data_IF_633109427358
#
_entry.id   IF_633109427358
#
_cell.length_a   1.000
_cell.length_b   1.000
_cell.length_c   1.000
_cell.angle_alpha   90.00
_cell.angle_beta   90.00
_cell.angle_gamma   90.00
#
_symmetry.space_group_name_H-M   'P 1'
#
loop_
_entity.id
_entity.type
_entity.pdbx_description
1 polymer ?
#
# COMPACT_ATOMS: atom_id res chain seq x y z
N UNK A 1 26.72 12.84 -1.85
CA UNK A 1 26.01 12.05 -2.38
C UNK A 1 24.17 11.99 -2.56
N UNK A 2 24.23 11.17 -3.80
CA UNK A 2 22.64 11.32 -4.10
C UNK A 2 21.70 10.18 -3.74
N UNK A 3 20.55 9.95 -3.27
CA UNK A 3 19.84 9.22 -2.60
C UNK A 3 19.39 8.07 -3.85
N UNK A 4 19.58 6.53 -3.79
CA UNK A 4 19.30 5.85 -5.14
C UNK A 4 17.93 5.31 -3.93
N UNK A 5 17.08 5.51 -5.01
CA UNK A 5 15.49 5.02 -5.36
C UNK A 5 15.77 3.11 -5.16
N UNK A 6 15.08 2.36 -4.27
CA UNK A 6 14.42 0.78 -4.41
C UNK A 6 14.47 0.49 -5.91
N UNK A 7 13.84 0.92 -6.36
CA UNK A 7 13.89 0.43 -8.06
C UNK A 7 14.74 1.03 -9.00
N UNK A 8 15.97 1.62 -8.71
CA UNK A 8 16.81 2.01 -9.19
C UNK A 8 18.47 0.56 -9.17
N UNK A 9 17.84 0.34 -7.96
CA UNK A 9 18.77 -1.17 -7.28
C UNK A 9 17.98 -2.06 -8.43
N UNK A 10 16.96 -2.83 -8.76
CA UNK A 10 15.97 -3.75 -9.11
C UNK A 10 16.63 -3.35 -10.91
N UNK A 11 16.40 -2.24 -11.43
CA UNK A 11 17.05 -2.19 -12.85
C UNK A 11 18.59 -1.90 -13.07
N UNK A 12 19.10 -1.56 -11.89
CA UNK A 12 20.69 -2.19 -11.80
C UNK A 12 21.38 -3.32 -12.25
N UNK A 13 20.71 -4.46 -11.52
CA UNK A 13 20.66 -6.21 -10.92
C UNK A 13 20.31 -6.12 -12.41
N UNK A 14 19.30 -5.84 -13.17
CA UNK A 14 18.86 -6.50 -14.29
C UNK A 14 18.86 -5.88 -15.63
N UNK A 15 19.80 -4.82 -15.64
CA UNK A 15 20.38 -3.85 -16.72
C UNK A 15 21.29 -2.77 -16.27
N UNK A 16 22.88 -3.01 -16.25
CA UNK A 16 23.79 -1.28 -15.47
C UNK A 16 23.17 -0.59 -16.64
N UNK A 17 22.99 -1.01 -18.17
CA UNK A 17 22.50 0.03 -19.42
C UNK A 17 21.76 0.83 -19.02
N UNK A 18 20.55 -0.35 -18.64
CA UNK A 18 18.92 0.42 -18.48
C UNK A 18 19.24 1.36 -17.40
N UNK A 19 19.69 1.44 -16.26
CA UNK A 19 20.11 2.10 -15.03
C UNK A 19 20.85 3.11 -15.53
N UNK A 20 21.59 3.24 -16.09
CA UNK A 20 22.46 4.58 -16.90
C UNK A 20 21.73 5.32 -17.87
N UNK A 21 20.46 4.75 -18.42
CA UNK A 21 19.49 5.61 -19.67
C UNK A 21 18.51 6.29 -17.96
N UNK A 22 18.21 5.49 -17.72
CA UNK A 22 17.09 5.71 -16.73
C UNK A 22 17.99 6.95 -15.59
N UNK A 23 19.20 7.37 -15.00
CA UNK A 23 19.77 8.34 -14.90
C UNK A 23 20.35 9.81 -15.59
N UNK A 24 19.96 9.33 -16.56
CA UNK A 24 20.44 10.57 -18.27
C UNK A 24 19.12 10.99 -18.56
N UNK A 25 18.10 10.05 -17.75
CA UNK A 25 16.62 10.55 -17.91
C UNK A 25 16.21 10.72 -19.69
N UNK A 26 17.02 9.46 -20.07
CA UNK A 26 16.34 8.96 -21.17
C UNK A 26 14.92 8.21 -21.43
N UNK A 27 13.75 8.76 -21.75
CA UNK A 27 12.90 8.36 -21.91
C UNK A 27 13.02 6.83 -22.27
N UNK A 28 12.19 5.59 -21.55
CA UNK A 28 11.81 4.36 -21.75
C UNK A 28 11.13 4.59 -23.23
N UNK A 29 10.82 3.40 -24.04
CA UNK A 29 10.41 3.07 -25.15
C UNK A 29 8.36 2.65 -24.20
N UNK A 30 9.03 1.63 -23.10
CA UNK A 30 7.61 1.29 -22.60
C UNK A 30 6.88 2.38 -21.43
N UNK A 31 6.73 3.48 -22.12
CA UNK A 31 5.93 4.68 -20.77
C UNK A 31 4.55 4.29 -21.34
N UNK A 32 3.93 4.06 -22.08
CA UNK A 32 2.32 3.72 -22.25
C UNK A 32 2.06 2.51 -21.19
N UNK A 33 2.80 1.33 -21.00
CA UNK A 33 2.31 0.44 -20.35
C UNK A 33 2.81 0.42 -18.65
N UNK A 34 4.29 1.73 -18.52
CA UNK A 34 4.38 1.94 -17.23
C UNK A 34 3.09 2.91 -16.52
N UNK A 35 2.63 3.56 -17.99
CA UNK A 35 1.44 4.69 -17.17
C UNK A 35 0.34 3.64 -16.94
N UNK A 36 -0.08 2.62 -17.58
CA UNK A 36 -1.07 1.52 -17.32
C UNK A 36 -0.96 0.95 -16.03
N UNK A 37 0.30 0.95 -15.89
CA UNK A 37 0.30 0.17 -14.65
C UNK A 37 0.40 0.40 -13.38
N UNK A 38 0.73 2.04 -13.44
CA UNK A 38 0.45 3.19 -12.44
C UNK A 38 -0.93 3.45 -11.94
N UNK A 39 -1.97 3.30 -13.15
CA UNK A 39 -3.33 3.53 -13.34
C UNK A 39 -4.05 2.32 -12.24
N UNK A 40 -3.50 1.26 -13.00
CA UNK A 40 -3.84 0.08 -11.80
C UNK A 40 -3.22 -0.30 -10.88
N UNK A 41 -2.46 0.19 -10.36
CA UNK A 41 -1.32 0.60 -8.74
C UNK A 41 -2.23 1.25 -7.82
N UNK A 42 -2.96 2.51 -8.69
CA UNK A 42 -3.56 3.52 -7.98
C UNK A 42 -5.09 3.08 -7.51
N UNK A 43 -5.64 2.03 -8.59
CA UNK A 43 -7.19 2.10 -8.29
C UNK A 43 -6.96 0.80 -7.85
N UNK A 44 -5.84 -0.16 -7.56
CA UNK A 44 -5.77 -0.89 -6.87
C UNK A 44 -5.68 -0.49 -4.84
N UNK A 45 -4.72 0.81 -4.73
CA UNK A 45 -4.11 1.45 -3.85
C UNK A 45 -5.46 2.18 -2.99
N UNK A 46 -6.24 2.74 -3.55
CA UNK A 46 -7.60 3.14 -3.19
C UNK A 46 -8.87 1.77 -2.49
N UNK A 47 -8.68 0.90 -3.30
CA UNK A 47 -9.65 -0.15 -2.30
C UNK A 47 -9.00 -0.88 -1.44
N UNK A 48 -7.55 -0.60 -0.85
CA UNK A 48 -6.85 -1.59 -0.17
C UNK A 48 -7.11 -0.37 1.11
N UNK A 49 -6.72 0.57 0.79
CA UNK A 49 -7.09 2.10 2.03
C UNK A 49 -8.45 1.99 2.07
N UNK A 50 -10.04 2.12 1.91
CA UNK A 50 -11.40 1.69 1.62
C UNK A 50 -11.47 0.09 2.66
N UNK A 51 -10.69 -0.81 2.19
CA UNK A 51 -10.30 -2.38 3.07
C UNK A 51 -9.99 -1.99 3.91
N UNK A 52 -8.72 -1.35 4.68
CA UNK A 52 -8.04 -1.19 5.71
C UNK A 52 -8.85 -0.09 6.95
N UNK A 53 -9.63 1.16 6.18
CA UNK A 53 -10.53 1.48 6.94
C UNK A 53 -11.38 0.84 7.75
N UNK A 54 -12.49 0.07 6.52
CA UNK A 54 -13.88 -0.70 6.95
C UNK A 54 -13.34 -1.84 8.28
N UNK A 55 -11.76 -2.38 8.06
CA UNK A 55 -11.28 -3.26 8.96
C UNK A 55 -11.15 -2.89 10.52
N UNK A 56 -10.10 -1.85 10.51
CA UNK A 56 -10.45 -0.81 12.00
C UNK A 56 -11.82 -0.18 12.20
N UNK A 57 -12.79 -0.23 11.32
CA UNK A 57 -13.92 0.28 11.99
C UNK A 57 -15.06 -1.12 12.41
N UNK A 58 -14.77 -2.39 12.04
CA UNK A 58 -15.44 -3.25 12.43
C UNK A 58 -14.35 -3.94 13.40
N UNK A 59 -13.25 -3.85 13.50
CA UNK A 59 -12.54 -3.93 14.83
C UNK A 59 -12.94 -3.27 15.99
N UNK A 60 -13.03 -1.64 15.28
CA UNK A 60 -13.16 -1.17 16.73
C UNK A 60 -15.22 -1.16 17.38
N UNK A 61 -16.02 -1.99 16.46
CA UNK A 61 -17.38 -1.93 16.58
C UNK A 61 -17.28 -3.37 17.37
N UNK A 62 -16.55 -4.63 16.95
CA UNK A 62 -16.39 -5.59 17.58
C UNK A 62 -16.28 -5.56 19.25
N UNK A 63 -14.68 -4.54 19.14
CA UNK A 63 -14.81 -4.56 20.81
C UNK A 63 -15.23 -3.87 21.84
N UNK A 64 -16.68 -2.50 21.14
CA UNK A 64 -18.18 -2.14 21.61
C UNK A 64 -18.25 -3.30 22.47
N UNK A 65 -18.76 -3.85 21.38
CA UNK A 65 -19.58 -4.73 21.80
C UNK A 65 -19.25 -6.07 22.50
N UNK A 66 -17.94 -6.19 22.69
CA UNK A 66 -17.47 -7.31 23.39
C UNK A 66 -17.46 -6.36 25.25
N UNK A 67 -17.18 -4.80 25.17
CA UNK A 67 -16.98 -4.57 26.38
C UNK A 67 -18.10 -4.17 27.34
N UNK A 68 -19.63 -3.77 25.78
CA UNK A 68 -20.84 -4.04 26.99
C UNK A 68 -21.22 -5.33 27.54
N UNK A 69 -20.92 -6.12 26.64
CA UNK A 69 -20.96 -7.65 26.79
C UNK A 69 -20.65 -8.00 28.25
N UNK A 70 -19.24 -7.74 28.44
CA UNK A 70 -18.51 -8.05 29.88
C UNK A 70 -19.62 -6.96 30.95
N UNK A 71 -19.42 -5.37 30.62
CA UNK A 71 -20.34 -5.00 31.49
C UNK A 71 -21.84 -5.08 31.79
N UNK A 72 -22.75 -5.50 31.16
CA UNK A 72 -23.78 -6.11 30.79
C UNK A 72 -23.85 -7.65 32.02
N UNK A 73 -23.08 -8.62 31.70
CA UNK A 73 -22.44 -9.55 32.48
C UNK A 73 -22.54 -9.26 34.23
N UNK A 74 -21.46 -8.43 34.13
CA UNK A 74 -20.87 -8.05 35.54
C UNK A 74 -22.08 -7.41 36.35
N UNK A 75 -22.44 -6.68 35.49
CA UNK A 75 -23.86 -5.91 36.13
C UNK A 75 -25.09 -6.67 36.57
N UNK A 76 -25.26 -8.26 36.32
CA UNK A 76 -26.11 -8.92 36.93
C UNK A 76 -25.90 -9.87 38.01
N UNK A 77 -24.57 -9.87 38.08
CA UNK A 77 -23.86 -10.39 39.33
C UNK A 77 -23.44 -9.92 40.27
N UNK A 78 -23.13 -9.01 40.53
CA UNK A 78 -23.19 -7.72 41.63
C UNK A 78 -24.46 -7.62 41.82
#
# INVERSE_FOLDING_TARGET
MRTIRASEIGTYLYCHRAWWYQRKEVPSENVREMLSGTEIHRQHGRTVMLAGCLRILAMGMLLVALVLLVIHFVGQVL
#
